data_IF_232509408237
#
_entry.id   IF_232509408237
#
_cell.length_a   1.000
_cell.length_b   1.000
_cell.length_c   1.000
_cell.angle_alpha   90.00
_cell.angle_beta   90.00
_cell.angle_gamma   90.00
#
_symmetry.space_group_name_H-M   'P 1'
#
loop_
_entity.id
_entity.type
_entity.pdbx_description
1 polymer ?
#
# COMPACT_ATOMS: atom_id res chain seq x y z
N UNK A 1 -20.93 26.25 -9.33
CA UNK A 1 -20.62 26.23 -10.40
C UNK A 1 -19.21 25.72 -10.68
N UNK A 2 -18.10 25.59 -9.69
CA UNK A 2 -17.03 24.76 -10.31
C UNK A 2 -17.26 23.29 -10.11
N UNK A 3 -18.12 22.68 -9.02
CA UNK A 3 -18.50 21.63 -8.56
C UNK A 3 -19.67 20.79 -9.57
N UNK A 4 -20.76 21.87 -10.11
CA UNK A 4 -21.23 21.09 -11.09
C UNK A 4 -20.62 20.96 -12.84
N UNK A 5 -19.79 21.91 -12.87
CA UNK A 5 -19.27 21.53 -13.82
C UNK A 5 -17.99 20.47 -14.24
N UNK A 6 -17.37 20.17 -13.31
CA UNK A 6 -16.68 19.01 -13.00
C UNK A 6 -17.49 17.29 -12.94
N UNK A 7 -18.78 17.76 -12.13
CA UNK A 7 -19.57 16.57 -12.32
C UNK A 7 -20.25 16.40 -13.90
N UNK A 8 -20.43 18.08 -14.54
CA UNK A 8 -20.97 17.24 -15.96
C UNK A 8 -20.00 17.02 -16.74
N UNK A 9 -18.83 17.34 -16.79
CA UNK A 9 -17.36 16.95 -17.64
C UNK A 9 -17.02 15.58 -17.04
N UNK A 10 -17.32 15.02 -15.76
CA UNK A 10 -16.73 13.81 -15.95
C UNK A 10 -17.64 13.11 -16.29
N UNK A 11 -18.71 13.33 -16.24
CA UNK A 11 -19.96 12.31 -16.68
C UNK A 11 -20.02 11.90 -18.34
N UNK A 12 -19.77 13.10 -19.23
CA UNK A 12 -19.73 13.20 -20.49
C UNK A 12 -18.51 12.42 -20.96
N UNK A 13 -17.39 12.03 -19.82
CA UNK A 13 -16.63 11.11 -20.93
C UNK A 13 -16.90 9.81 -20.91
N UNK A 14 -16.01 9.45 -21.81
CA UNK A 14 -16.16 7.95 -22.49
C UNK A 14 -15.66 6.85 -21.46
N UNK A 15 -14.96 7.37 -20.39
CA UNK A 15 -14.10 6.83 -18.88
C UNK A 15 -15.13 7.23 -18.02
N UNK A 16 -16.34 7.36 -17.80
CA UNK A 16 -17.40 7.23 -16.97
C UNK A 16 -17.86 6.61 -16.05
N UNK A 17 -18.09 6.42 -15.07
CA UNK A 17 -18.47 5.26 -14.14
C UNK A 17 -19.44 5.16 -14.61
N UNK A 18 -20.35 3.85 -14.51
CA UNK A 18 -21.59 3.84 -15.95
C UNK A 18 -22.62 3.85 -14.89
N UNK A 19 -22.29 3.48 -13.61
CA UNK A 19 -23.53 3.65 -12.40
C UNK A 19 -23.78 4.78 -11.96
N UNK A 20 -25.29 5.37 -12.38
CA UNK A 20 -25.94 6.58 -11.78
C UNK A 20 -25.82 6.77 -10.82
N UNK A 21 -25.82 5.92 -9.72
CA UNK A 21 -25.86 6.08 -8.29
C UNK A 21 -24.43 6.07 -7.40
N UNK A 22 -23.73 5.84 -8.27
CA UNK A 22 -21.81 6.23 -7.79
C UNK A 22 -21.73 7.92 -8.30
N UNK A 23 -22.40 8.44 -9.24
CA UNK A 23 -21.97 9.68 -10.20
C UNK A 23 -22.67 10.71 -9.17
N UNK A 24 -23.94 10.45 -8.42
CA UNK A 24 -24.69 11.54 -7.88
C UNK A 24 -24.07 11.38 -6.50
N UNK A 25 -23.38 10.44 -5.62
CA UNK A 25 -23.15 10.26 -4.51
C UNK A 25 -21.46 10.65 -4.26
N UNK A 26 -20.69 10.22 -5.30
CA UNK A 26 -19.34 10.56 -5.27
C UNK A 26 -18.88 12.46 -5.48
N UNK A 27 -18.90 12.94 -4.36
CA UNK A 27 -18.58 14.22 -3.65
C UNK A 27 -16.59 14.24 -4.24
N UNK A 28 -17.03 15.22 -4.69
CA UNK A 28 -15.29 15.13 -4.99
C UNK A 28 -14.26 14.87 -4.15
N UNK A 29 -14.99 15.13 -2.67
CA UNK A 29 -14.03 14.98 -1.62
C UNK A 29 -13.82 13.39 -1.00
N UNK A 30 -14.54 12.73 -1.51
CA UNK A 30 -14.90 10.94 -1.35
C UNK A 30 -13.51 10.44 -2.51
N UNK A 31 -13.39 11.62 -3.65
CA UNK A 31 -12.62 10.89 -4.78
C UNK A 31 -11.38 9.93 -4.08
N UNK A 32 -10.36 10.23 -3.40
CA UNK A 32 -9.17 9.47 -2.49
C UNK A 32 -9.80 8.52 -2.19
N UNK A 33 -11.08 8.03 -1.39
CA UNK A 33 -11.73 7.43 -0.57
C UNK A 33 -12.46 6.05 -1.68
N UNK A 34 -12.78 6.47 -2.78
CA UNK A 34 -13.62 6.05 -3.66
C UNK A 34 -12.85 5.62 -4.70
N UNK A 35 -11.05 5.97 -4.71
CA UNK A 35 -10.22 5.74 -5.72
C UNK A 35 -9.26 4.12 -4.51
N UNK A 36 -9.29 4.02 -3.52
CA UNK A 36 -9.06 2.99 -2.47
C UNK A 36 -10.06 1.77 -2.63
N UNK A 37 -11.60 1.88 -2.69
CA UNK A 37 -12.77 1.28 -2.70
C UNK A 37 -12.27 0.33 -4.40
N UNK A 38 -12.38 1.70 -5.21
CA UNK A 38 -12.39 0.84 -6.52
C UNK A 38 -10.61 0.01 -6.66
N UNK A 39 -9.95 0.49 -5.92
CA UNK A 39 -8.43 -0.63 -6.32
C UNK A 39 -9.19 -1.96 -4.98
N UNK A 40 -9.53 -1.97 -3.94
CA UNK A 40 -9.71 -2.85 -3.17
C UNK A 40 -10.24 -3.99 -4.16
N UNK A 41 -11.67 -3.16 -4.56
CA UNK A 41 -12.87 -4.18 -5.76
C UNK A 41 -11.97 -4.83 -7.07
N UNK A 42 -11.14 -3.81 -7.88
CA UNK A 42 -10.31 -4.81 -8.52
C UNK A 42 -9.81 -5.87 -8.19
N UNK A 43 -9.31 -5.85 -7.09
CA UNK A 43 -8.33 -6.95 -6.92
C UNK A 43 -7.06 -7.18 -7.09
N UNK A 44 -6.50 -6.25 -7.47
CA UNK A 44 -5.29 -6.26 -8.07
C UNK A 44 -3.87 -5.58 -7.25
N UNK A 45 -3.31 -7.03 -7.10
CA UNK A 45 -2.17 -7.11 -6.03
C UNK A 45 -1.44 -5.48 -5.68
N UNK A 46 -1.33 -4.87 -5.27
CA UNK A 46 -0.76 -3.35 -4.87
C UNK A 46 0.95 -3.91 -4.98
N UNK A 47 1.39 -5.80 -5.18
CA UNK A 47 2.50 -5.58 -5.32
C UNK A 47 2.98 -6.25 -6.53
N UNK A 48 1.72 -6.45 -7.55
CA UNK A 48 1.90 -6.64 -8.83
C UNK A 48 2.84 -6.13 -10.17
N UNK A 49 2.59 -4.15 -9.57
CA UNK A 49 3.15 -3.47 -10.30
C UNK A 49 4.28 -2.63 -9.72
N UNK A 50 5.24 -3.62 -8.66
CA UNK A 50 6.27 -3.23 -8.14
C UNK A 50 7.68 -4.03 -8.86
N UNK A 51 8.82 -3.15 -8.94
CA UNK A 51 10.07 -3.03 -9.91
C UNK A 51 10.95 -4.70 -8.88
N UNK A 52 10.93 -5.87 -10.29
CA UNK A 52 11.57 -6.94 -9.85
C UNK A 52 12.41 -6.97 -8.88
N UNK A 53 13.49 -5.94 -8.89
CA UNK A 53 14.60 -5.80 -7.69
C UNK A 53 13.84 -5.60 -6.22
N UNK A 54 12.67 -5.36 -5.59
CA UNK A 54 12.00 -5.19 -4.72
C UNK A 54 11.54 -6.17 -4.41
N UNK A 55 11.45 -7.57 -5.41
CA UNK A 55 10.85 -8.68 -5.55
C UNK A 55 11.69 -9.94 -4.89
N UNK A 56 12.65 -9.58 -4.13
CA UNK A 56 14.03 -10.83 -3.71
C UNK A 56 12.88 -11.56 -2.78
N UNK A 57 13.08 -13.28 -2.65
CA UNK A 57 13.07 -14.14 -1.35
C UNK A 57 13.48 -13.61 -0.32
N UNK A 58 13.15 -14.07 0.85
CA UNK A 58 13.18 -13.64 2.50
C UNK A 58 13.91 -15.49 2.41
N UNK A 59 15.25 -14.94 3.05
CA UNK A 59 16.31 -16.07 3.66
C UNK A 59 15.26 -16.74 4.94
N UNK A 60 15.54 -18.15 4.99
CA UNK A 60 13.87 -19.01 5.85
C UNK A 60 14.50 -18.38 7.58
N UNK A 61 15.74 -17.72 7.75
CA UNK A 61 15.72 -17.47 9.01
C UNK A 61 15.06 -16.28 9.50
N UNK A 62 14.99 -15.38 8.83
CA UNK A 62 14.39 -13.74 8.50
C UNK A 62 12.72 -14.18 8.25
N UNK A 63 12.23 -15.09 7.13
CA UNK A 63 11.31 -15.20 6.92
C UNK A 63 10.23 -15.55 8.76
N UNK A 64 11.37 -16.66 9.01
CA UNK A 64 10.78 -16.87 10.68
C UNK A 64 10.57 -15.67 12.05
N UNK A 65 11.49 -14.82 11.40
CA UNK A 65 11.54 -13.39 12.67
C UNK A 65 10.45 -12.92 12.37
N UNK A 66 9.66 -12.80 11.20
CA UNK A 66 8.66 -11.70 10.48
C UNK A 66 7.42 -11.99 10.71
N UNK A 67 7.32 -13.87 10.74
CA UNK A 67 6.02 -14.18 11.23
C UNK A 67 6.05 -14.44 12.53
N UNK A 68 7.05 -14.13 13.57
CA UNK A 68 7.22 -14.36 15.14
C UNK A 68 6.54 -12.93 15.41
N UNK A 69 7.10 -12.26 14.47
CA UNK A 69 6.86 -10.61 14.37
C UNK A 69 5.37 -9.94 14.63
N UNK A 70 4.66 -11.02 13.48
CA UNK A 70 3.30 -10.49 12.86
C UNK A 70 2.30 -10.26 14.30
N UNK A 71 2.59 -10.36 15.29
CA UNK A 71 1.50 -10.50 16.36
C UNK A 71 1.83 -9.46 16.79
N UNK A 72 2.67 -8.92 17.17
CA UNK A 72 2.75 -7.37 17.59
C UNK A 72 3.50 -6.43 16.54
N UNK A 73 3.27 -6.56 15.72
CA UNK A 73 3.38 -5.63 14.10
C UNK A 73 1.91 -4.71 14.09
N UNK A 74 1.62 -3.44 14.17
CA UNK A 74 0.87 -2.79 13.48
C UNK A 74 0.05 -2.94 12.07
N UNK A 75 -1.76 -3.59 12.51
CA UNK A 75 -2.35 -3.76 10.87
C UNK A 75 -2.22 -3.14 9.92
N UNK A 76 -2.32 -1.57 10.40
CA UNK A 76 -1.88 -0.40 9.63
C UNK A 76 -0.57 -0.85 8.49
N UNK A 77 0.59 -1.56 9.12
CA UNK A 77 1.77 -1.46 8.32
C UNK A 77 1.42 -2.29 7.11
N UNK A 78 0.59 -3.27 6.89
CA UNK A 78 0.70 -3.71 5.52
C UNK A 78 -0.01 -3.14 4.63
N UNK A 79 -1.46 -2.28 5.06
CA UNK A 79 -1.42 -1.27 4.27
C UNK A 79 -0.72 0.03 4.02
N UNK A 80 -0.24 0.34 5.32
CA UNK A 80 1.03 1.25 4.18
C UNK A 80 1.69 0.99 3.60
N UNK A 81 1.81 -0.21 3.97
CA UNK A 81 2.99 -0.94 2.66
C UNK A 81 2.83 -1.22 0.93
N UNK A 82 1.60 -1.54 1.19
CA UNK A 82 0.44 -1.35 -0.15
C UNK A 82 0.92 -0.43 -0.40
N UNK A 83 0.56 0.44 -0.15
CA UNK A 83 0.64 2.09 -0.49
C UNK A 83 2.08 2.66 -1.15
N UNK A 84 3.06 2.83 -0.36
CA UNK A 84 4.54 3.29 -0.70
C UNK A 84 4.51 1.96 -1.94
N UNK A 85 3.76 1.00 -2.18
CA UNK A 85 4.45 0.03 -3.45
C UNK A 85 3.64 1.02 -4.83
N UNK A 86 2.89 1.10 -4.48
CA UNK A 86 1.96 1.75 -5.31
C UNK A 86 2.48 3.23 -6.03
N UNK A 87 2.97 3.72 -4.62
CA UNK A 87 3.37 5.19 -4.68
C UNK A 87 4.98 5.34 -5.46
N UNK A 88 5.59 4.61 -5.01
CA UNK A 88 6.74 4.78 -4.85
C UNK A 88 8.10 3.44 -5.61
N UNK A 89 7.35 2.48 -5.64
CA UNK A 89 8.10 1.15 -6.19
C UNK A 89 8.07 0.63 -7.47
N UNK A 90 7.20 1.69 -8.29
CA UNK A 90 7.13 1.03 -9.81
C UNK A 90 8.37 1.54 -10.70
N UNK A 91 9.16 2.62 -10.48
CA UNK A 91 9.97 3.48 -11.46
C UNK A 91 11.28 3.92 -10.71
N UNK A 92 11.77 2.59 -9.71
CA UNK A 92 13.25 2.78 -9.26
C UNK A 92 13.02 4.48 -8.34
N UNK A 93 13.09 4.53 -7.52
CA UNK A 93 13.07 5.61 -6.79
C UNK A 93 13.95 5.80 -5.15
N UNK A 94 14.43 4.09 -4.79
CA UNK A 94 14.67 3.62 -3.49
C UNK A 94 16.09 2.77 -4.23
N UNK A 95 16.76 2.97 -3.37
CA UNK A 95 18.18 1.81 -3.25
C UNK A 95 17.49 0.58 -2.74
N UNK A 96 17.86 -0.57 -3.50
CA UNK A 96 17.83 -2.13 -3.07
C UNK A 96 17.96 -2.58 -1.51
N UNK A 97 19.11 -2.19 -1.22
CA UNK A 97 20.10 -2.41 -0.34
C UNK A 97 20.02 -1.49 0.95
N UNK A 98 18.83 -0.26 1.03
CA UNK A 98 18.63 0.57 1.98
C UNK A 98 17.45 -0.40 3.35
N UNK A 99 17.76 -0.09 4.51
CA UNK A 99 17.40 -0.97 5.52
C UNK A 99 15.40 -0.40 5.31
N UNK A 100 15.03 -1.65 5.19
CA UNK A 100 13.63 -1.07 5.50
C UNK A 100 13.22 -0.52 6.25
N UNK A 101 13.32 -0.57 7.64
CA UNK A 101 13.10 0.45 8.62
C UNK A 101 13.59 1.84 8.82
N UNK A 102 14.40 2.55 8.21
CA UNK A 102 14.35 3.62 7.52
C UNK A 102 13.42 4.13 6.63
N UNK A 103 12.62 3.34 5.74
CA UNK A 103 11.56 3.73 4.24
C UNK A 103 10.30 3.31 5.30
N UNK A 104 10.18 3.35 6.85
CA UNK A 104 8.96 3.73 7.19
C UNK A 104 8.78 5.05 7.45
N UNK A 105 10.24 5.70 7.89
CA UNK A 105 10.16 7.07 8.73
C UNK A 105 9.36 7.81 7.69
N UNK A 106 9.70 8.00 6.29
CA UNK A 106 9.57 9.42 5.50
C UNK A 106 8.30 9.64 5.21
N UNK A 107 6.88 8.32 5.94
CA UNK A 107 5.70 8.58 4.89
C UNK A 107 4.62 8.91 5.89
N UNK A 108 3.45 9.86 5.64
CA UNK A 108 2.63 10.35 6.96
C UNK A 108 1.80 9.77 7.19
N UNK A 109 1.18 8.33 5.78
CA UNK A 109 0.32 7.90 6.23
C UNK A 109 0.41 6.71 7.65
N UNK A 110 1.50 6.44 8.35
CA UNK A 110 1.57 5.64 9.30
C UNK A 110 1.90 6.93 10.71
N UNK A 111 1.11 6.62 11.97
CA UNK A 111 1.52 7.25 13.04
C UNK A 111 2.85 6.84 13.42
N UNK A 112 3.55 8.08 14.63
CA UNK A 112 4.77 8.00 15.32
C UNK A 112 4.89 6.57 15.54
N UNK A 113 3.60 6.20 16.53
CA UNK A 113 3.72 4.98 17.66
C UNK A 113 3.86 3.69 16.62
N UNK A 114 2.98 3.88 14.93
CA UNK A 114 3.08 2.52 14.52
C UNK A 114 4.41 2.23 13.58
N UNK A 115 4.83 3.44 13.56
CA UNK A 115 6.66 3.13 12.95
C UNK A 115 7.45 3.09 13.82
N UNK A 116 7.38 3.40 15.29
CA UNK A 116 8.11 2.88 16.75
C UNK A 116 7.71 1.73 16.90
N UNK A 117 6.78 1.01 16.62
CA UNK A 117 6.61 -0.29 17.17
C UNK A 117 6.51 -1.56 16.08
N UNK A 118 6.87 -0.71 14.77
CA UNK A 118 7.62 -1.21 13.72
C UNK A 118 8.50 -1.91 13.58
N UNK A 119 9.78 -0.96 14.00
CA UNK A 119 10.82 -0.49 14.02
C UNK A 119 11.24 -1.70 15.27
N UNK A 120 10.79 -1.46 16.46
CA UNK A 120 11.07 -2.47 17.65
C UNK A 120 10.88 -3.78 17.32
N UNK A 121 9.73 -4.23 16.71
CA UNK A 121 9.30 -5.76 16.44
C UNK A 121 9.90 -6.15 14.86
N UNK A 122 10.39 -5.51 13.75
CA UNK A 122 11.13 -5.95 12.75
C UNK A 122 12.21 -5.86 12.78
N UNK A 123 13.02 -7.44 12.23
CA UNK A 123 14.26 -7.72 11.98
C UNK A 123 15.05 -6.41 11.06
N UNK A 124 15.75 -5.90 11.90
CA UNK A 124 16.96 -5.10 11.22
C UNK A 124 17.72 -5.50 9.98
N UNK A 125 17.75 -6.42 9.58
CA UNK A 125 18.46 -7.05 8.37
C UNK A 125 17.23 -7.32 7.26
N UNK A 126 16.72 -6.33 7.45
CA UNK A 126 15.22 -6.59 6.06
C UNK A 126 15.62 -5.17 5.06
N UNK A 127 16.11 -5.25 4.05
CA UNK A 127 16.64 -4.48 3.31
C UNK A 127 15.23 -4.37 2.19
N UNK A 128 15.10 -3.51 1.57
CA UNK A 128 14.06 -3.07 0.38
C UNK A 128 13.61 -3.98 -0.95
N UNK A 129 14.50 -4.85 -0.81
CA UNK A 129 14.80 -5.96 -1.58
C UNK A 129 13.80 -7.24 -1.81
N UNK A 130 13.74 -6.73 -0.25
CA UNK A 130 12.57 -8.03 0.36
C UNK A 130 11.39 -7.56 0.63
N UNK A 131 11.06 -6.68 0.44
CA UNK A 131 9.41 -5.46 0.22
C UNK A 131 8.19 -6.37 0.11
N UNK A 132 8.22 -7.16 -0.91
CA UNK A 132 7.24 -8.01 -1.53
C UNK A 132 7.14 -9.34 -0.92
N UNK A 133 7.90 -9.50 -0.49
CA UNK A 133 7.83 -11.14 0.34
C UNK A 133 7.66 -10.50 1.73
N UNK A 134 8.31 -9.41 2.47
CA UNK A 134 7.42 -9.09 4.07
C UNK A 134 6.19 -8.63 3.86
N UNK A 135 5.61 -8.22 2.62
CA UNK A 135 4.19 -7.11 2.79
C UNK A 135 2.96 -8.69 2.46
N UNK A 136 3.54 -9.53 1.78
CA UNK A 136 2.98 -10.86 1.56
C UNK A 136 2.58 -12.02 2.96
N UNK A 137 4.08 -11.75 3.76
CA UNK A 137 3.79 -12.51 4.99
C UNK A 137 2.83 -11.54 6.08
N UNK A 138 2.75 -10.38 6.16
CA UNK A 138 2.41 -9.62 6.77
C UNK A 138 0.84 -9.33 6.40
N UNK A 139 0.82 -9.87 5.42
CA UNK A 139 -0.83 -9.40 4.59
C UNK A 139 -1.76 -10.61 5.66
N UNK A 140 -3.19 -9.75 6.05
CA UNK A 140 -3.92 -10.98 6.89
C UNK A 140 -4.77 -11.65 5.42
N UNK A 141 -4.45 -13.12 5.37
CA UNK A 141 -5.26 -14.11 4.31
C UNK A 141 -6.49 -13.66 4.53
N UNK A 142 -7.13 -12.93 3.28
CA UNK A 142 -8.22 -13.08 2.89
C UNK A 142 -8.90 -14.23 3.34
N UNK A 143 -10.00 -13.48 4.31
CA UNK A 143 -10.67 -14.95 5.06
C UNK A 143 -11.84 -15.44 3.49
N UNK A 144 -11.89 -16.40 3.04
CA UNK A 144 -12.22 -16.86 2.15
C UNK A 144 -14.06 -17.26 2.84
#
# INVERSE_FOLDING_TARGET
MLCEYLSTFLADSSESIPSATARSEVCLWHLGCFEKILKQLMNQDPMDSVDPKYRKDLPEELRDQVIAAKANLPAALADAMAGIAEAYLKDTFMGEDAPLQDTLQAWPDLADEDIATARAHLPRDLSMQHWVAVYRLLRPKAAR
#
